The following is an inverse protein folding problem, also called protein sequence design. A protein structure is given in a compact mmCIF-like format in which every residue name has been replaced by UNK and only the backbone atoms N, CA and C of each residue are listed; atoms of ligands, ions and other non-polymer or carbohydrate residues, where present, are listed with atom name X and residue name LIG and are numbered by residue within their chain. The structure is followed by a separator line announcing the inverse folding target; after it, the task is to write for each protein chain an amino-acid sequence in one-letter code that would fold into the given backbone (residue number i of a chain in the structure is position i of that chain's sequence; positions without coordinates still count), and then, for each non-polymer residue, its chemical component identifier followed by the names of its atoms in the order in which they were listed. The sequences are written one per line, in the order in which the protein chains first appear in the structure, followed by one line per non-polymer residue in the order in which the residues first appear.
data_IF_991089856546
#
_entry.id   IF_991089856546
#
_cell.length_a   1.000
_cell.length_b   1.000
_cell.length_c   1.000
_cell.angle_alpha   90.00
_cell.angle_beta   90.00
_cell.angle_gamma   90.00
#
_symmetry.space_group_name_H-M   'P 1'
#
loop_
_entity.id
_entity.type
_entity.pdbx_description
1 polymer ?
#
# COMPACT_ATOMS: atom_id res chain seq x y z
N UNK A 1 -27.85 24.42 -8.18
CA UNK A 1 -28.62 23.05 -7.53
C UNK A 1 -27.86 22.94 -6.11
N UNK A 2 -28.24 23.00 -5.41
CA UNK A 2 -27.43 22.61 -4.14
C UNK A 2 -27.34 20.93 -3.95
N UNK A 3 -26.22 20.35 -4.49
CA UNK A 3 -26.24 19.07 -4.40
C UNK A 3 -26.68 18.70 -2.41
N UNK A 4 -27.74 17.66 -2.40
CA UNK A 4 -28.16 17.31 -1.23
C UNK A 4 -26.92 16.03 -0.80
N UNK A 5 -26.36 16.42 0.60
CA UNK A 5 -25.50 16.07 1.13
C UNK A 5 -25.71 14.37 1.58
N UNK A 6 -25.03 13.49 0.60
CA UNK A 6 -25.31 11.97 0.47
C UNK A 6 -25.36 11.39 2.19
N UNK A 7 -26.51 11.59 2.86
CA UNK A 7 -26.62 10.85 4.12
C UNK A 7 -25.78 9.14 4.38
N UNK A 8 -26.73 8.31 3.41
CA UNK A 8 -26.52 7.07 3.19
C UNK A 8 -25.15 6.63 3.37
N UNK A 9 -24.61 7.38 2.34
CA UNK A 9 -23.01 6.63 2.11
C UNK A 9 -22.34 7.17 3.37
N UNK A 10 -22.27 8.45 3.59
CA UNK A 10 -21.88 8.84 5.83
C UNK A 10 -22.37 7.94 6.54
N UNK A 11 -23.77 7.66 6.87
CA UNK A 11 -23.72 6.52 8.06
C UNK A 11 -23.17 5.29 7.57
N UNK A 12 -23.39 4.32 5.88
CA UNK A 12 -22.25 3.61 5.87
C UNK A 12 -21.09 3.47 6.14
N UNK A 13 -20.21 4.72 6.09
CA UNK A 13 -19.03 5.21 6.47
C UNK A 13 -18.69 4.85 8.06
N UNK A 14 -19.65 5.35 8.60
CA UNK A 14 -19.69 5.64 10.20
C UNK A 14 -19.95 4.16 10.67
N UNK A 15 -20.53 2.99 10.20
CA UNK A 15 -21.06 2.17 10.59
C UNK A 15 -19.91 0.84 10.28
N UNK A 16 -18.79 1.11 9.30
CA UNK A 16 -18.06 0.26 8.96
C UNK A 16 -16.75 1.07 9.73
N UNK A 17 -16.16 2.38 9.71
CA UNK A 17 -15.41 2.94 10.33
C UNK A 17 -15.33 3.84 10.87
N UNK A 18 -16.39 3.91 11.98
CA UNK A 18 -16.74 5.05 13.03
C UNK A 18 -15.78 4.98 13.96
N UNK A 19 -15.02 4.32 14.43
CA UNK A 19 -14.17 4.21 15.21
C UNK A 19 -12.53 4.83 14.97
N UNK A 20 -12.67 5.29 13.90
CA UNK A 20 -11.69 6.09 13.12
C UNK A 20 -11.58 6.94 12.77
N UNK A 21 -12.89 7.87 12.92
CA UNK A 21 -13.43 8.82 12.65
C UNK A 21 -14.10 9.85 13.60
N UNK A 22 -13.83 10.87 13.71
CA UNK A 22 -14.57 12.38 14.51
C UNK A 22 -15.53 11.94 13.35
N UNK A 23 -16.91 11.83 13.90
CA UNK A 23 -18.67 12.07 12.92
C UNK A 23 -18.83 13.42 12.81
N UNK A 24 -18.43 14.08 13.70
CA UNK A 24 -18.98 15.69 13.46
C UNK A 24 -17.88 16.67 12.75
N UNK A 25 -16.63 16.73 12.89
CA UNK A 25 -15.58 16.81 12.31
C UNK A 25 -15.45 16.57 10.99
N UNK A 26 -15.82 15.49 10.17
CA UNK A 26 -15.80 14.43 9.24
C UNK A 26 -17.27 15.22 8.34
N UNK A 27 -18.75 15.05 9.00
CA UNK A 27 -19.43 15.82 8.19
C UNK A 27 -19.17 17.53 8.00
N UNK A 28 -18.71 18.32 8.82
CA UNK A 28 -18.54 19.70 7.95
C UNK A 28 -17.63 19.52 7.29
N UNK A 29 -16.22 19.04 7.39
CA UNK A 29 -15.29 18.93 6.52
C UNK A 29 -15.95 18.67 5.02
N UNK A 30 -16.78 17.19 5.23
CA UNK A 30 -17.53 17.14 3.54
C UNK A 30 -18.31 17.85 3.08
N UNK A 31 -19.10 19.12 4.34
CA UNK A 31 -20.17 19.76 3.86
C UNK A 31 -19.19 20.56 3.01
N UNK A 32 -18.26 21.26 3.48
CA UNK A 32 -16.94 22.03 3.23
C UNK A 32 -16.96 21.64 1.26
N UNK A 33 -16.36 20.52 1.43
CA UNK A 33 -16.09 19.61 0.10
C UNK A 33 -17.55 19.58 -1.08
N UNK A 34 -18.65 19.52 -0.62
CA UNK A 34 -19.60 19.45 -1.25
C UNK A 34 -19.91 20.23 -1.82
N UNK A 35 -19.68 22.05 -0.61
CA UNK A 35 -20.15 23.04 -1.21
C UNK A 35 -18.97 24.14 -2.02
N UNK A 36 -17.94 23.96 -2.29
CA UNK A 36 -16.98 24.15 -3.03
C UNK A 36 -16.67 23.97 -4.32
N UNK A 37 -16.98 24.80 -5.51
CA UNK A 37 -17.27 24.31 -6.86
C UNK A 37 -16.14 23.91 -7.38
N UNK A 38 -14.68 24.42 -7.09
CA UNK A 38 -13.28 24.23 -7.62
C UNK A 38 -13.02 23.04 -6.90
N UNK A 39 -13.36 22.44 -6.12
CA UNK A 39 -12.87 21.34 -5.66
C UNK A 39 -13.54 19.99 -6.28
N UNK A 40 -15.26 20.13 -6.70
CA UNK A 40 -16.12 19.84 -7.63
C UNK A 40 -15.18 19.72 -8.81
N UNK A 41 -15.00 20.84 -9.44
CA UNK A 41 -14.26 20.80 -10.80
C UNK A 41 -12.67 19.73 -10.96
N UNK A 42 -12.22 19.61 -10.11
CA UNK A 42 -11.25 18.53 -10.03
C UNK A 42 -11.86 17.39 -10.08
N UNK A 43 -12.34 17.03 -11.25
CA UNK A 43 -12.53 15.12 -11.18
C UNK A 43 -11.66 14.47 -12.10
N UNK A 44 -10.39 14.47 -11.14
CA UNK A 44 -9.07 13.78 -11.46
C UNK A 44 -9.37 12.41 -10.91
N UNK A 45 -8.39 11.65 -10.67
CA UNK A 45 -8.45 10.46 -10.06
C UNK A 45 -7.98 11.57 -8.66
N UNK A 46 -8.56 9.49 -7.68
CA UNK A 46 -8.46 10.07 -6.21
C UNK A 46 -7.30 10.37 -5.74
N UNK A 47 -6.35 9.70 -6.40
CA UNK A 47 -5.16 10.22 -6.22
C UNK A 47 -4.02 11.42 -6.93
N UNK A 48 -4.61 11.91 -7.62
CA UNK A 48 -4.52 13.40 -8.18
C UNK A 48 -4.70 14.35 -6.92
N UNK A 49 -6.30 13.91 -6.51
CA UNK A 49 -7.04 14.93 -5.40
C UNK A 49 -6.47 15.00 -4.05
N UNK A 50 -5.57 13.89 -3.84
CA UNK A 50 -4.37 13.42 -2.47
C UNK A 50 -3.61 14.27 -2.69
N UNK A 51 -2.57 14.34 -3.94
CA UNK A 51 -1.33 14.79 -4.28
C UNK A 51 -1.93 16.42 -3.96
N UNK A 52 -3.23 16.42 -4.75
CA UNK A 52 -3.33 18.77 -4.51
C UNK A 52 -3.98 18.73 -2.42
N UNK A 53 -4.58 17.72 -2.35
CA UNK A 53 -4.86 18.26 -0.55
C UNK A 53 -3.49 18.10 0.05
N UNK A 54 -2.52 17.64 -0.79
CA UNK A 54 -1.12 17.23 0.06
C UNK A 54 -0.20 18.49 0.42
N UNK A 55 -0.35 19.11 -1.17
CA UNK A 55 0.56 20.00 -1.81
C UNK A 55 0.12 21.62 -1.17
N UNK A 56 -1.41 21.42 -0.56
CA UNK A 56 -1.87 22.80 -0.75
C UNK A 56 -1.77 22.76 1.07
N UNK A 57 -1.25 21.72 1.77
CA UNK A 57 -1.23 21.77 2.91
C UNK A 57 -2.41 21.48 3.97
N UNK A 58 -3.60 21.21 2.85
CA UNK A 58 -4.94 20.94 3.59
C UNK A 58 -4.97 19.76 4.12
N UNK A 59 -4.56 19.03 4.62
CA UNK A 59 -4.11 17.80 5.46
C UNK A 59 -3.80 18.23 6.79
N UNK A 60 -3.83 18.94 7.14
CA UNK A 60 -3.86 19.94 8.45
C UNK A 60 -5.35 20.31 8.94
N UNK A 61 -5.83 21.08 7.76
CA UNK A 61 -7.50 21.62 7.90
C UNK A 61 -8.56 20.82 7.47
N UNK A 62 -8.13 20.00 6.90
CA UNK A 62 -9.22 18.40 6.76
C UNK A 62 -8.71 17.41 7.09
N UNK A 63 -8.02 16.94 8.64
CA UNK A 63 -7.47 16.20 8.49
C UNK A 63 -8.68 14.62 8.43
N UNK A 64 -9.94 14.57 8.73
CA UNK A 64 -10.65 13.49 8.59
C UNK A 64 -11.47 13.63 7.35
N UNK A 65 -11.08 14.58 6.51
CA UNK A 65 -11.29 14.26 5.28
C UNK A 65 -9.97 13.66 4.06
N UNK A 66 -9.10 14.10 4.70
CA UNK A 66 -7.50 13.34 4.10
C UNK A 66 -7.68 12.24 4.32
N UNK A 67 -7.66 11.36 5.77
CA UNK A 67 -8.10 10.22 6.23
C UNK A 67 -9.06 9.58 5.28
N UNK A 68 -10.11 10.04 5.10
CA UNK A 68 -10.85 9.34 4.39
C UNK A 68 -10.72 8.72 2.84
N UNK A 69 -10.19 9.60 2.04
CA UNK A 69 -10.19 9.94 1.10
C UNK A 69 -7.92 8.73 0.59
N UNK A 70 -7.64 8.78 1.40
CA UNK A 70 -6.47 7.62 1.90
C UNK A 70 -6.96 6.40 1.92
N UNK A 71 -7.79 6.40 3.09
CA UNK A 71 -8.57 4.91 2.93
C UNK A 71 -9.18 4.70 1.83
N UNK A 72 -9.81 5.41 1.53
CA UNK A 72 -10.43 5.08 -0.05
C UNK A 72 -9.52 4.64 -1.34
N UNK A 73 -8.70 5.52 -1.34
CA UNK A 73 -7.21 5.43 -2.31
C UNK A 73 -7.06 3.92 -1.86
N UNK A 74 -6.60 3.49 -0.54
CA UNK A 74 -5.69 2.00 -0.05
C UNK A 74 -6.60 1.21 -0.77
N UNK A 75 -7.52 1.13 -0.45
CA UNK A 75 -8.63 0.00 -0.33
C UNK A 75 -8.87 -0.35 -1.97
N UNK A 76 -9.04 0.43 -3.01
CA UNK A 76 -9.00 0.57 -4.40
C UNK A 76 -7.89 0.67 -4.99
N UNK A 77 -6.57 0.92 -4.48
CA UNK A 77 -5.01 0.45 -5.03
C UNK A 77 -4.72 -1.44 -4.60
N UNK A 78 -5.70 -1.42 -3.60
CA UNK A 78 -5.31 -2.96 -2.66
C UNK A 78 -5.67 -3.71 -4.03
N UNK A 79 -6.49 -3.95 -4.38
CA UNK A 79 -7.10 -5.05 -5.19
C UNK A 79 -6.24 -5.57 -6.59
N UNK A 80 -5.77 -4.46 -7.04
CA UNK A 80 -4.68 -5.31 -8.30
C UNK A 80 -3.83 -5.34 -8.07
N UNK A 81 -3.02 -4.96 -6.93
CA UNK A 81 -1.74 -5.21 -5.89
C UNK A 81 -1.85 -6.34 -5.47
N UNK A 82 -2.73 -6.82 -4.63
CA UNK A 82 -2.85 -8.15 -3.91
C UNK A 82 -3.27 -9.36 -4.83
N UNK A 83 -3.77 -8.96 -6.01
CA UNK A 83 -4.12 -10.14 -7.21
C UNK A 83 -2.95 -9.92 -7.76
N UNK A 84 -1.79 -9.45 -8.42
CA UNK A 84 -1.00 -9.66 -8.93
C UNK A 84 0.31 -9.76 -7.59
N UNK A 85 0.41 -10.13 -6.10
CA UNK A 85 1.21 -10.76 -5.46
C UNK A 85 0.66 -11.90 -5.42
N UNK A 86 -0.47 -12.15 -4.87
CA UNK A 86 -0.90 -13.79 -4.78
C UNK A 86 -0.99 -14.55 -6.05
N UNK A 87 -1.10 -13.84 -7.44
CA UNK A 87 -0.34 -14.20 -8.60
C UNK A 87 1.06 -14.80 -8.63
N UNK A 88 1.63 -14.15 -8.07
CA UNK A 88 3.38 -14.48 -8.24
C UNK A 88 3.30 -14.99 -7.05
N UNK A 89 3.21 -15.61 -5.84
CA UNK A 89 3.01 -16.43 -4.79
C UNK A 89 2.69 -17.67 -5.51
N UNK A 90 1.49 -17.49 -6.60
CA UNK A 90 0.68 -18.71 -6.79
C UNK A 90 1.73 -19.72 -8.02
N UNK A 91 2.20 -18.43 -8.73
CA UNK A 91 3.75 -19.08 -10.09
C UNK A 91 4.41 -19.67 -9.29
N UNK A 92 4.94 -19.04 -7.78
CA UNK A 92 6.14 -19.40 -7.73
C UNK A 92 6.01 -20.66 -6.96
N UNK A 93 4.61 -20.77 -5.74
CA UNK A 93 4.26 -22.41 -5.98
C UNK A 93 4.08 -23.32 -6.98
N UNK A 94 3.68 -23.31 -7.99
CA UNK A 94 3.56 -24.08 -8.78
C UNK A 94 4.98 -24.24 -9.45
N UNK A 95 6.30 -23.21 -9.44
CA UNK A 95 7.74 -23.27 -9.99
C UNK A 95 8.50 -24.16 -9.53
N UNK A 96 8.39 -24.41 -8.07
CA UNK A 96 9.19 -25.02 -6.91
C UNK A 96 9.05 -26.39 -6.87
N UNK A 97 7.90 -27.11 -7.24
CA UNK A 97 7.04 -28.08 -7.63
C UNK A 97 7.06 -29.01 -6.28
N UNK A 98 7.71 -28.47 -5.12
CA UNK A 98 8.43 -29.30 -3.90
C UNK A 98 7.39 -28.42 -3.04
N UNK A 99 7.34 -29.63 -1.68
CA UNK A 99 6.58 -29.00 -0.91
C UNK A 99 7.67 -28.10 0.24
N UNK A 100 7.70 -26.54 -0.08
CA UNK A 100 8.54 -25.88 0.76
C UNK A 100 8.60 -25.25 1.88
N UNK A 101 8.71 -25.22 2.99
CA UNK A 101 8.34 -24.36 4.39
C UNK A 101 7.90 -22.94 3.77
N UNK A 102 7.43 -22.41 4.68
CA UNK A 102 6.45 -21.18 4.76
C UNK A 102 7.81 -19.95 4.94
N UNK A 103 8.52 -20.56 5.63
CA UNK A 103 9.60 -19.16 5.53
C UNK A 103 10.31 -19.10 4.22
N UNK A 104 10.92 -20.56 3.80
CA UNK A 104 11.32 -19.86 2.52
C UNK A 104 10.60 -19.37 1.16
N UNK A 105 9.22 -19.98 1.52
CA UNK A 105 8.14 -19.26 0.30
C UNK A 105 8.12 -18.07 0.36
N UNK A 106 7.86 -17.07 1.49
CA UNK A 106 7.79 -15.97 2.14
C UNK A 106 8.80 -14.74 1.68
N UNK A 107 9.83 -15.30 1.51
CA UNK A 107 11.11 -14.49 1.67
C UNK A 107 11.46 -14.67 0.07
N UNK A 108 11.10 -15.99 -0.44
CA UNK A 108 11.05 -15.61 -2.16
C UNK A 108 10.25 -15.10 -2.69
N UNK A 109 8.96 -15.16 -2.24
CA UNK A 109 7.62 -14.59 -2.34
C UNK A 109 8.19 -12.74 -2.29
N UNK A 110 8.42 -12.24 -1.47
CA UNK A 110 8.94 -11.17 -1.16
C UNK A 110 9.63 -10.52 -1.97
N UNK A 111 10.99 -11.21 -2.71
CA UNK A 111 11.60 -11.17 -3.50
C UNK A 111 11.07 -10.88 -4.86
N UNK A 112 10.42 -12.12 -5.26
CA UNK A 112 9.55 -11.77 -6.39
C UNK A 112 8.62 -10.71 -6.46
N UNK A 113 7.59 -10.03 -5.43
CA UNK A 113 6.82 -8.97 -5.32
C UNK A 113 8.16 -8.09 -5.93
N UNK A 114 8.65 -7.75 -4.90
CA UNK A 114 9.71 -6.85 -4.95
C UNK A 114 10.70 -6.45 -5.72
N UNK A 115 10.54 -7.12 -6.80
CA UNK A 115 11.49 -7.32 -7.62
C UNK A 115 12.46 -5.79 -8.19
N UNK A 116 11.49 -5.34 -8.59
CA UNK A 116 12.69 -3.49 -8.89
C UNK A 116 12.91 -3.34 -7.43
N UNK A 117 12.97 -3.41 -6.04
CA UNK A 117 13.61 -2.89 -5.74
C UNK A 117 14.75 -3.96 -5.13
N UNK A 118 14.57 -5.08 -5.10
CA UNK A 118 16.11 -5.93 -5.47
C UNK A 118 16.77 -5.93 -6.47
N UNK A 119 16.41 -5.42 -7.78
CA UNK A 119 17.20 -4.93 -9.02
C UNK A 119 17.76 -3.80 -8.80
N UNK A 120 17.46 -2.43 -8.17
CA UNK A 120 17.99 -1.11 -7.46
C UNK A 120 18.95 -1.48 -6.52
N UNK A 121 18.51 -2.71 -5.63
CA UNK A 121 19.74 -2.83 -4.47
C UNK A 121 21.01 -3.40 -5.17
N UNK A 122 20.81 -4.36 -6.32
CA UNK A 122 21.89 -5.24 -7.20
C UNK A 122 22.68 -3.97 -7.74
N UNK A 123 22.43 -2.98 -7.98
CA UNK A 123 22.96 -1.75 -8.89
C UNK A 123 23.96 -1.66 -7.96
N UNK A 124 24.04 -1.33 -6.46
CA UNK A 124 24.94 -1.11 -5.42
C UNK A 124 26.10 -1.49 -5.15
N UNK A 125 27.55 -1.10 -5.67
CA UNK A 125 28.27 -1.94 -4.84
C UNK A 125 28.28 -2.88 -4.17
N UNK A 126 28.52 -2.06 -2.63
CA UNK A 126 28.10 -3.10 -1.69
C UNK A 126 27.01 -4.29 -1.28
N UNK A 127 26.42 -4.02 -2.42
CA UNK A 127 24.98 -4.66 -2.00
C UNK A 127 25.94 -6.78 -1.66
N UNK A 128 26.59 -7.09 -2.73
CA UNK A 128 26.37 -8.25 -2.66
C UNK A 128 27.88 -8.56 -1.67
N UNK A 129 28.62 -7.33 -1.46
CA UNK A 129 29.87 -8.16 -0.19
C UNK A 129 28.65 -8.54 0.85
N UNK A 130 28.19 -7.25 1.32
CA UNK A 130 26.95 -7.42 2.42
C UNK A 130 26.18 -8.50 2.31
N UNK A 131 25.77 -9.45 1.17
CA UNK A 131 24.89 -10.39 1.31
C UNK A 131 25.85 -11.75 1.60
N UNK A 132 27.01 -11.54 1.25
CA UNK A 132 28.38 -12.87 1.27
C UNK A 132 28.86 -12.70 2.34
N UNK A 133 29.17 -11.52 3.38
CA UNK A 133 29.20 -11.58 4.70
C UNK A 133 27.95 -12.25 5.18
N UNK A 134 26.68 -11.87 5.16
CA UNK A 134 26.05 -12.38 6.21
C UNK A 134 25.74 -13.99 5.73
N UNK A 135 25.69 -14.33 4.78
CA UNK A 135 26.35 -15.58 4.25
C UNK A 135 27.45 -16.90 4.91
N UNK A 136 28.26 -16.45 5.60
CA UNK A 136 29.36 -16.70 5.71
C UNK A 136 29.63 -16.18 7.05
N UNK A 137 28.52 -15.82 7.84
CA UNK A 137 27.83 -15.70 9.42
C UNK A 137 27.41 -17.12 10.01
N UNK A 138 26.59 -17.56 8.64
CA UNK A 138 26.20 -18.80 9.14
C UNK A 138 26.71 -19.94 8.92
N UNK A 139 27.06 -20.93 10.28
CA UNK A 139 27.83 -21.96 9.85
C UNK A 139 26.90 -23.24 9.12
N UNK A 140 28.84 -23.29 8.23
CA UNK A 140 28.00 -24.15 6.81
C UNK A 140 28.32 -25.18 7.43
N UNK A 141 26.68 -26.45 7.35
CA UNK A 141 27.23 -27.91 7.57
C UNK A 141 28.00 -28.65 6.16
N UNK A 142 28.82 -27.84 5.36
CA UNK A 142 29.79 -28.08 4.38
C UNK A 142 31.65 -28.64 4.81
N UNK A 143 31.50 -30.17 5.43
CA UNK A 143 32.60 -30.53 5.09
C UNK A 143 32.85 -30.57 3.73
N UNK A 144 33.94 -29.95 3.07
CA UNK A 144 34.69 -29.62 2.21
C UNK A 144 35.99 -30.52 2.47
N UNK A 145 35.93 -31.99 2.85
CA UNK A 145 37.11 -32.95 2.34
C UNK A 145 37.79 -32.64 1.04
N UNK A 146 38.32 -31.94 0.92
CA UNK A 146 39.50 -31.51 -0.08
C UNK A 146 40.75 -32.63 0.17
N UNK A 147 40.22 -34.04 -0.82
CA UNK A 147 41.46 -35.36 -1.12
C UNK A 147 42.08 -34.61 -2.03
#
# INVERSE_FOLDING_TARGET
MRQVFPEEAFQSVLKSYGHHFDSGRLRSELQVLYSDQDLQGNRGKLCDYLVFLKDMELDSAMPQLYKLFSLVATIGATSAGVERSFSCVKRLKSYTRNTMGQGRLRSLALLAIERTLVKSLEKTPSWYDRVTDHFLEKERRAEFTFK
#
